data_IF_157691307545
#
_entry.id   IF_157691307545
#
_cell.length_a   1.000
_cell.length_b   1.000
_cell.length_c   1.000
_cell.angle_alpha   90.00
_cell.angle_beta   90.00
_cell.angle_gamma   90.00
#
_symmetry.space_group_name_H-M   'P 1'
#
loop_
_entity.id
_entity.type
_entity.pdbx_description
1 polymer ?
#
# COMPACT_ATOMS: atom_id res chain seq x y z
N UNK A 1 -19.05 -25.39 -14.44
CA UNK A 1 -17.67 -25.17 -14.51
C UNK A 1 -17.85 -24.21 -16.05
N UNK A 2 -18.65 -22.76 -15.63
CA UNK A 2 -18.33 -21.24 -16.52
C UNK A 2 -16.91 -21.31 -17.08
N UNK A 3 -16.76 -21.38 -18.61
CA UNK A 3 -15.52 -21.06 -19.02
C UNK A 3 -15.33 -20.03 -19.04
N UNK A 4 -14.08 -19.54 -17.94
CA UNK A 4 -13.99 -17.81 -17.63
C UNK A 4 -13.48 -17.02 -18.84
N UNK A 5 -14.46 -16.97 -19.71
CA UNK A 5 -14.16 -15.67 -20.75
C UNK A 5 -14.61 -15.11 -21.58
N UNK A 6 -16.42 -15.48 -21.28
CA UNK A 6 -17.53 -15.13 -21.69
C UNK A 6 -18.44 -13.69 -20.47
N UNK A 7 -18.11 -11.97 -21.26
CA UNK A 7 -18.33 -11.49 -20.48
C UNK A 7 -19.89 -11.26 -20.56
N UNK A 8 -20.79 -12.19 -21.62
CA UNK A 8 -21.99 -11.83 -21.20
C UNK A 8 -22.69 -13.20 -20.17
N UNK A 9 -22.30 -13.97 -20.73
CA UNK A 9 -22.31 -14.99 -19.11
C UNK A 9 -22.10 -14.89 -17.85
N UNK A 10 -20.80 -13.88 -17.36
CA UNK A 10 -20.80 -12.66 -16.06
C UNK A 10 -21.62 -12.04 -15.51
N UNK A 11 -22.40 -11.40 -16.96
CA UNK A 11 -23.10 -10.41 -16.92
C UNK A 11 -24.36 -10.88 -16.27
N UNK A 12 -24.80 -12.08 -16.91
CA UNK A 12 -26.18 -12.93 -16.81
C UNK A 12 -25.98 -13.58 -15.09
N UNK A 13 -24.82 -13.83 -14.88
CA UNK A 13 -24.39 -14.66 -13.69
C UNK A 13 -24.08 -13.57 -12.41
N UNK A 14 -24.31 -12.20 -12.85
CA UNK A 14 -24.54 -11.01 -11.80
C UNK A 14 -25.72 -10.72 -11.74
N UNK A 15 -26.46 -10.63 -12.83
CA UNK A 15 -28.01 -10.14 -12.71
C UNK A 15 -29.05 -11.62 -11.57
N UNK A 16 -28.43 -12.69 -11.96
CA UNK A 16 -29.22 -13.59 -11.44
C UNK A 16 -28.69 -13.60 -9.95
N UNK A 17 -28.06 -13.23 -9.30
CA UNK A 17 -27.11 -13.27 -8.18
C UNK A 17 -28.05 -12.36 -7.43
N UNK A 18 -28.20 -10.75 -8.55
CA UNK A 18 -28.99 -9.75 -7.84
C UNK A 18 -30.58 -9.80 -7.36
N UNK A 19 -31.05 -10.66 -8.40
CA UNK A 19 -32.51 -10.99 -8.53
C UNK A 19 -32.43 -12.30 -7.26
N UNK A 20 -32.03 -13.20 -7.05
CA UNK A 20 -31.41 -14.07 -5.85
C UNK A 20 -31.71 -13.65 -4.40
N UNK A 21 -30.73 -12.39 -4.46
CA UNK A 21 -30.27 -11.19 -3.24
C UNK A 21 -31.73 -10.66 -3.30
N UNK A 22 -32.71 -10.27 -4.16
CA UNK A 22 -33.56 -9.23 -3.89
C UNK A 22 -35.21 -10.28 -3.41
N UNK A 23 -35.27 -11.60 -3.67
CA UNK A 23 -36.07 -12.77 -3.17
C UNK A 23 -35.73 -13.05 -1.62
N UNK A 24 -34.36 -13.15 -1.34
CA UNK A 24 -33.77 -14.15 -0.27
C UNK A 24 -33.16 -13.15 1.08
N UNK A 25 -33.95 -13.83 2.21
CA UNK A 25 -34.32 -12.68 3.19
C UNK A 25 -32.82 -13.29 4.41
N UNK A 26 -31.49 -13.60 4.03
CA UNK A 26 -30.93 -14.34 4.86
C UNK A 26 -29.53 -14.21 4.21
N UNK A 27 -28.93 -13.14 3.84
CA UNK A 27 -27.09 -12.52 3.67
C UNK A 27 -27.12 -11.27 4.27
N UNK A 28 -26.57 -11.06 5.70
CA UNK A 28 -25.74 -10.16 6.16
C UNK A 28 -25.68 -8.93 5.27
N UNK A 29 -26.53 -7.63 4.67
CA UNK A 29 -26.33 -6.78 3.46
C UNK A 29 -25.23 -6.13 2.66
N UNK A 30 -24.14 -5.92 4.38
CA UNK A 30 -22.86 -5.77 4.21
C UNK A 30 -21.70 -6.65 2.88
N UNK A 31 -22.25 -8.26 3.36
CA UNK A 31 -21.26 -8.93 2.17
C UNK A 31 -22.45 -9.38 1.26
N UNK A 32 -23.46 -9.40 1.08
CA UNK A 32 -24.46 -8.96 -0.44
C UNK A 32 -23.83 -7.96 -1.32
N UNK A 33 -23.97 -6.73 -0.91
CA UNK A 33 -23.26 -5.43 -0.96
C UNK A 33 -22.15 -5.55 -1.65
N UNK A 34 -20.95 -6.10 -0.88
CA UNK A 34 -19.70 -6.02 -1.04
C UNK A 34 -18.95 -6.97 -2.34
N UNK A 35 -20.15 -8.31 -2.35
CA UNK A 35 -19.64 -9.15 -3.13
C UNK A 35 -20.24 -8.45 -5.11
N UNK A 36 -21.44 -7.57 -4.75
CA UNK A 36 -22.13 -7.44 -5.93
C UNK A 36 -21.31 -5.86 -6.32
N UNK A 37 -20.89 -5.28 -5.76
CA UNK A 37 -19.90 -4.53 -6.09
C UNK A 37 -18.62 -4.72 -6.61
N UNK A 38 -18.49 -6.09 -6.04
CA UNK A 38 -17.03 -6.60 -6.45
C UNK A 38 -17.06 -7.37 -7.66
N UNK A 39 -18.29 -8.11 -8.22
CA UNK A 39 -18.39 -8.53 -9.72
C UNK A 39 -18.52 -7.64 -10.47
N UNK A 40 -19.61 -6.19 -10.06
CA UNK A 40 -19.51 -5.28 -11.46
C UNK A 40 -17.95 -4.86 -11.84
N UNK A 41 -17.45 -4.79 -10.35
CA UNK A 41 -15.61 -4.44 -11.25
C UNK A 41 -15.06 -5.85 -12.03
N UNK A 42 -15.14 -6.62 -11.66
CA UNK A 42 -14.74 -7.60 -12.09
C UNK A 42 -15.05 -7.48 -14.02
N UNK A 43 -16.55 -7.37 -14.30
CA UNK A 43 -17.03 -7.18 -15.20
C UNK A 43 -16.56 -6.16 -16.00
N UNK A 44 -15.96 -4.92 -15.39
CA UNK A 44 -15.96 -3.78 -15.83
C UNK A 44 -13.76 -3.94 -16.27
N UNK A 45 -13.29 -5.54 -16.22
CA UNK A 45 -12.37 -5.67 -16.70
C UNK A 45 -11.38 -5.54 -15.21
N UNK A 46 -11.89 -5.34 -14.40
CA UNK A 46 -10.65 -5.28 -13.45
C UNK A 46 -10.30 -6.79 -12.71
N UNK A 47 -9.03 -6.65 -12.17
CA UNK A 47 -8.43 -8.16 -11.74
C UNK A 47 -9.48 -8.47 -10.58
N UNK A 48 -9.73 -9.63 -10.63
CA UNK A 48 -10.82 -10.53 -9.86
C UNK A 48 -9.70 -10.69 -8.04
N UNK A 49 -9.03 -11.12 -8.47
CA UNK A 49 -8.29 -11.45 -6.97
C UNK A 49 -7.82 -9.39 -6.56
N UNK A 50 -7.75 -8.82 -6.98
CA UNK A 50 -7.49 -7.74 -6.80
C UNK A 50 -9.32 -6.60 -5.60
N UNK A 51 -10.40 -7.26 -6.79
CA UNK A 51 -11.10 -6.92 -6.20
C UNK A 51 -11.98 -7.55 -5.04
N UNK A 52 -11.77 -8.35 -5.08
CA UNK A 52 -12.21 -9.43 -4.37
C UNK A 52 -11.20 -9.27 -2.72
N UNK A 53 -9.86 -8.53 -2.64
CA UNK A 53 -9.22 -8.16 -1.86
C UNK A 53 -8.21 -9.73 -1.80
N UNK A 54 -8.31 -10.56 -2.62
CA UNK A 54 -7.22 -11.93 -2.54
C UNK A 54 -6.05 -11.69 -3.12
N UNK A 55 -5.85 -10.43 -3.75
CA UNK A 55 -4.57 -9.92 -3.84
C UNK A 55 -4.53 -8.20 -3.65
N UNK A 56 -4.14 -8.31 -2.43
CA UNK A 56 -3.81 -6.35 -2.50
C UNK A 56 -2.77 -6.16 -3.58
N UNK A 57 -3.98 -5.07 -3.99
CA UNK A 57 -3.31 -4.05 -5.50
C UNK A 57 -1.93 -3.72 -5.01
N UNK A 58 -0.96 -3.78 -5.13
CA UNK A 58 -0.10 -2.68 -5.08
C UNK A 58 0.43 -2.14 -3.23
N UNK A 59 -0.12 -3.33 -2.38
CA UNK A 59 0.48 -3.38 -1.16
C UNK A 59 2.25 -3.74 -0.80
N UNK A 60 2.98 -2.67 -0.64
CA UNK A 60 4.46 -3.15 -0.41
C UNK A 60 4.58 -4.00 0.46
N UNK A 61 5.40 -5.09 0.31
CA UNK A 61 5.59 -6.36 1.21
C UNK A 61 6.11 -5.67 2.61
N UNK A 62 6.54 -4.14 2.38
CA UNK A 62 6.53 -3.55 3.46
C UNK A 62 5.71 -3.91 4.85
N UNK A 63 6.45 -4.45 6.28
CA UNK A 63 5.31 -4.30 7.25
C UNK A 63 4.55 -2.77 7.23
N UNK A 64 3.32 -2.69 7.72
CA UNK A 64 2.42 -1.61 7.96
C UNK A 64 3.20 -0.81 8.79
N UNK A 65 4.18 -1.06 9.91
CA UNK A 65 4.61 -0.33 11.09
C UNK A 65 6.04 0.10 9.63
N UNK A 66 6.75 -0.07 9.39
CA UNK A 66 7.92 0.97 8.43
C UNK A 66 7.57 2.12 7.21
N UNK A 67 6.35 1.48 6.65
CA UNK A 67 5.54 2.67 5.79
C UNK A 67 4.70 3.26 6.55
N UNK A 68 4.15 3.37 7.93
CA UNK A 68 3.78 4.53 8.96
C UNK A 68 5.59 5.02 9.26
N UNK A 69 5.96 4.72 9.90
CA UNK A 69 7.49 5.64 9.53
C UNK A 69 7.71 6.23 8.89
N UNK A 70 7.80 5.71 7.47
CA UNK A 70 8.17 6.47 6.57
C UNK A 70 7.75 7.43 5.71
N UNK A 71 6.20 7.53 6.39
CA UNK A 71 5.43 8.49 6.35
C UNK A 71 5.54 9.59 7.31
N UNK A 72 5.50 9.30 8.25
CA UNK A 72 5.98 10.06 9.54
C UNK A 72 7.17 10.69 9.45
N UNK A 73 8.45 10.02 8.71
CA UNK A 73 9.06 11.26 7.92
C UNK A 73 8.87 12.21 7.04
N UNK A 74 8.40 11.76 6.20
CA UNK A 74 7.71 12.26 5.02
C UNK A 74 6.95 13.58 5.97
N UNK A 75 6.29 13.72 6.65
CA UNK A 75 5.18 14.89 7.52
C UNK A 75 6.29 15.71 8.17
N UNK A 76 7.77 14.77 8.57
CA UNK A 76 8.10 16.09 9.50
C UNK A 76 9.03 16.70 8.81
N UNK A 77 9.64 16.29 7.19
CA UNK A 77 10.27 16.98 6.55
C UNK A 77 9.18 17.96 5.71
N UNK A 78 8.52 17.62 5.61
CA UNK A 78 7.33 19.09 5.11
C UNK A 78 6.79 19.84 6.46
N UNK A 79 6.81 19.67 7.35
CA UNK A 79 6.33 20.43 8.78
C UNK A 79 7.71 21.18 8.90
N UNK A 80 9.09 20.97 8.00
CA UNK A 80 10.49 22.08 8.53
C UNK A 80 10.31 22.62 6.88
N UNK A 81 9.20 23.04 6.02
CA UNK A 81 9.26 23.67 5.40
C UNK A 81 9.39 23.32 3.43
N UNK A 82 9.84 22.15 3.40
CA UNK A 82 9.71 20.83 2.31
C UNK A 82 8.71 20.62 1.35
N UNK A 83 8.25 20.76 0.23
CA UNK A 83 7.39 20.65 -0.64
C UNK A 83 6.96 18.85 -0.64
N UNK A 84 6.06 18.40 -0.88
CA UNK A 84 5.46 17.04 0.04
C UNK A 84 6.12 16.06 -1.11
N UNK A 85 6.23 16.43 -2.82
CA UNK A 85 7.15 15.80 -3.76
C UNK A 85 8.74 15.60 -3.18
N UNK A 86 8.97 16.74 -2.67
CA UNK A 86 10.74 16.94 -2.37
C UNK A 86 11.17 16.19 -1.10
N UNK A 87 10.02 15.78 -0.09
CA UNK A 87 9.84 15.81 1.46
C UNK A 87 10.44 14.08 1.16
N UNK A 88 9.28 13.62 -0.04
CA UNK A 88 9.03 11.95 -0.39
C UNK A 88 10.38 11.59 -1.17
N UNK A 89 10.91 12.18 -2.15
CA UNK A 89 12.23 11.93 -2.90
C UNK A 89 13.06 12.10 -1.82
N UNK A 90 13.44 13.37 -0.80
CA UNK A 90 14.79 12.53 0.13
C UNK A 90 14.47 11.74 0.92
N UNK A 91 12.89 11.26 2.02
CA UNK A 91 12.86 10.03 2.30
C UNK A 91 13.09 8.64 1.95
N UNK A 92 13.18 8.90 0.63
CA UNK A 92 13.36 7.51 -0.58
C UNK A 92 14.82 7.43 -0.77
N UNK A 93 15.32 8.68 -1.19
CA UNK A 93 17.09 9.20 -0.85
C UNK A 93 17.94 8.67 0.00
N UNK A 94 17.08 8.66 1.39
CA UNK A 94 17.59 8.16 2.97
C UNK A 94 17.79 6.94 2.89
N UNK A 95 16.86 6.23 2.71
CA UNK A 95 16.61 4.94 2.63
C UNK A 95 17.51 4.42 1.47
N UNK A 96 17.80 4.41 0.17
CA UNK A 96 18.07 4.33 -1.04
C UNK A 96 19.94 4.40 -0.61
N UNK A 97 20.20 5.38 0.31
CA UNK A 97 21.67 5.19 0.54
C UNK A 97 21.95 4.20 2.03
N UNK A 98 21.19 4.33 3.23
CA UNK A 98 21.55 2.99 3.99
C UNK A 98 21.39 1.57 2.89
N UNK A 99 20.30 1.58 1.61
CA UNK A 99 20.62 0.16 1.45
C UNK A 99 21.85 -0.20 0.62
N UNK A 100 22.69 1.17 -0.23
CA UNK A 100 23.60 1.29 -0.71
C UNK A 100 24.83 0.61 0.42
N UNK A 101 24.83 1.35 1.07
CA UNK A 101 25.74 0.92 2.79
C UNK A 101 25.95 -0.46 3.06
N UNK A 102 24.17 -0.64 3.48
CA UNK A 102 23.96 -2.04 3.65
C UNK A 102 24.89 -3.16 2.60
N UNK A 103 25.08 -2.99 1.55
CA UNK A 103 25.29 -4.15 0.67
C UNK A 103 27.13 -3.38 0.82
N UNK A 104 27.61 -2.75 0.28
CA UNK A 104 29.01 -2.44 1.04
C UNK A 104 29.30 -3.42 1.61
N UNK A 105 28.70 -3.14 2.88
CA UNK A 105 29.07 -3.97 4.65
C UNK A 105 28.81 -5.54 3.55
N UNK A 106 28.05 -5.99 3.59
CA UNK A 106 27.99 -7.35 3.18
C UNK A 106 28.81 -7.92 1.67
N UNK A 107 29.28 -6.83 0.89
CA UNK A 107 30.24 -7.10 -0.11
C UNK A 107 32.35 -7.40 0.82
N UNK A 108 31.77 -6.75 2.33
CA UNK A 108 33.05 -6.52 3.05
C UNK A 108 34.12 -5.58 3.14
N UNK A 109 33.27 -4.30 2.14
CA UNK A 109 33.82 -3.17 2.00
C UNK A 109 33.65 -2.35 3.55
N UNK A 110 34.92 -1.72 3.80
CA UNK A 110 35.04 -0.62 5.09
C UNK A 110 34.12 0.01 4.80
N UNK A 111 33.27 0.39 5.59
CA UNK A 111 32.30 1.98 5.52
C UNK A 111 32.31 2.81 6.44
N UNK A 112 33.24 3.70 6.17
CA UNK A 112 33.75 4.78 6.94
C UNK A 112 32.76 5.71 7.44
N UNK A 113 31.72 6.27 6.76
CA UNK A 113 30.85 7.35 7.07
C UNK A 113 29.36 6.43 6.94
N UNK A 114 28.99 6.32 8.15
CA UNK A 114 27.50 5.98 8.19
C UNK A 114 26.39 7.03 8.25
N UNK A 115 25.36 6.59 6.88
CA UNK A 115 24.12 7.52 6.31
C UNK A 115 23.68 7.60 7.59
N UNK A 116 23.55 8.91 8.58
CA UNK A 116 22.80 9.50 8.99
C UNK A 116 21.33 10.20 9.04
N UNK A 117 20.36 9.75 9.87
CA UNK A 117 20.08 8.98 11.25
C UNK A 117 20.21 7.53 10.52
N UNK A 118 20.84 6.91 11.63
CA UNK A 118 21.11 5.40 11.79
C UNK A 118 19.70 4.60 11.31
N UNK A 119 19.50 3.74 10.82
CA UNK A 119 18.62 2.63 10.28
C UNK A 119 18.68 1.40 11.15
N UNK A 120 17.91 0.99 11.96
CA UNK A 120 18.01 -0.24 12.11
C UNK A 120 18.18 -1.78 11.28
N UNK A 121 18.90 -2.27 11.53
CA UNK A 121 19.09 -3.96 10.77
C UNK A 121 18.35 -4.40 10.17
N UNK A 122 16.68 -4.58 11.11
CA UNK A 122 15.71 -5.30 10.84
C UNK A 122 14.54 -4.47 9.97
N UNK A 123 14.94 -2.97 10.29
CA UNK A 123 14.16 -2.38 9.17
C UNK A 123 14.80 -2.38 7.97
N UNK A 124 16.30 -2.87 7.66
CA UNK A 124 17.17 -2.03 6.61
C UNK A 124 16.75 -3.65 5.87
N UNK A 125 16.44 -4.71 6.42
CA UNK A 125 16.74 -5.80 5.85
C UNK A 125 14.78 -6.21 5.43
N UNK A 126 14.02 -5.19 5.93
CA UNK A 126 12.52 -5.25 5.02
C UNK A 126 12.58 -4.03 4.37
N UNK A 127 13.45 -2.96 4.20
CA UNK A 127 13.94 -2.27 2.89
C UNK A 127 14.14 -2.68 1.56
N UNK A 128 14.89 -4.12 2.60
CA UNK A 128 16.01 -4.53 1.10
C UNK A 128 15.29 -4.83 -0.05
N UNK A 129 14.56 -5.77 0.30
CA UNK A 129 13.60 -6.75 -0.12
C UNK A 129 12.55 -5.47 -1.09
N UNK A 130 12.51 -4.11 -0.94
CA UNK A 130 11.59 -3.65 -1.64
C UNK A 130 11.50 -2.54 -2.89
N UNK A 131 11.12 -2.52 -3.81
CA UNK A 131 11.25 -1.03 -4.68
C UNK A 131 11.06 0.28 -4.10
N UNK A 132 11.89 1.00 -3.28
CA UNK A 132 11.91 2.49 -3.15
C UNK A 132 12.13 3.43 -4.06
N UNK A 133 11.03 4.06 -4.14
CA UNK A 133 10.74 5.32 -4.82
C UNK A 133 9.98 6.39 -4.21
N UNK A 134 10.19 7.46 -4.94
CA UNK A 134 9.10 8.31 -4.74
C UNK A 134 7.69 8.56 -4.54
N UNK A 135 7.36 7.60 -5.41
CA UNK A 135 5.71 7.18 -5.48
C UNK A 135 5.67 6.03 -4.33
N UNK A 136 6.45 5.39 -3.84
CA UNK A 136 6.37 4.83 -2.89
C UNK A 136 6.32 5.46 -1.62
N UNK A 137 6.84 6.12 -1.27
CA UNK A 137 7.05 7.02 -0.34
C UNK A 137 5.29 8.15 -0.13
N UNK A 138 4.71 8.36 -1.59
CA UNK A 138 4.06 9.48 -1.65
C UNK A 138 2.79 8.60 -1.65
N UNK A 139 2.61 6.80 -1.82
CA UNK A 139 1.54 6.23 -1.89
C UNK A 139 1.84 5.86 0.41
N UNK A 140 2.73 5.45 0.99
CA UNK A 140 2.58 5.88 2.58
C UNK A 140 2.36 7.04 2.79
N UNK A 141 2.89 8.38 2.62
CA UNK A 141 2.34 9.58 2.86
C UNK A 141 1.00 9.55 2.71
N UNK A 142 -0.01 9.43 1.63
CA UNK A 142 -1.04 9.65 1.12
C UNK A 142 -2.53 8.61 1.84
N UNK A 143 -1.72 7.35 2.69
CA UNK A 143 -2.29 6.02 3.29
C UNK A 143 -2.18 6.47 4.74
N UNK A 144 -1.09 7.27 5.22
CA UNK A 144 -1.24 7.41 6.63
C UNK A 144 -1.70 9.01 7.41
N UNK A 145 -1.43 10.04 6.60
CA UNK A 145 -1.30 11.30 6.16
C UNK A 145 -2.80 11.78 7.76
N UNK A 146 -3.91 10.96 7.10
CA UNK A 146 -4.83 11.39 8.02
C UNK A 146 -4.89 11.14 9.49
N UNK A 147 -4.22 9.66 9.62
CA UNK A 147 -4.24 9.09 10.87
C UNK A 147 -3.28 9.71 11.60
N UNK A 148 -2.08 10.22 10.54
CA UNK A 148 -1.09 10.77 11.43
C UNK A 148 -1.15 12.31 12.06
N UNK A 149 -2.07 13.23 10.88
CA UNK A 149 -2.23 14.42 11.48
C UNK A 149 -3.32 14.32 12.59
N UNK A 150 -4.52 13.30 12.36
CA UNK A 150 -5.01 13.08 13.72
C UNK A 150 -4.01 13.35 14.83
N UNK A 151 -3.22 11.76 14.75
CA UNK A 151 -2.37 11.88 16.11
C UNK A 151 -1.80 13.21 16.48
N UNK A 152 -1.51 14.30 15.71
CA UNK A 152 -0.67 15.37 16.12
C UNK A 152 -1.89 17.02 16.46
N UNK A 153 -3.24 16.18 16.04
CA UNK A 153 -4.14 17.62 16.66
C UNK A 153 -5.15 16.78 18.24
N UNK A 154 -4.82 15.31 18.25
CA UNK A 154 -5.67 14.87 19.95
C UNK A 154 -4.96 15.35 20.77
N UNK A 155 -4.08 16.67 20.72
CA UNK A 155 -3.44 17.01 22.18
C UNK A 155 -4.18 18.57 22.10
N UNK A 156 -5.31 18.92 21.72
CA UNK A 156 -6.05 19.89 22.39
C UNK A 156 -7.10 19.28 22.92
#
# INVERSE_FOLDING_TARGET
MARGNDPLEALATVAAFRNHLATGTRAPAPIADFMLEALGKIVAGEDANIVLGLKLRNRSRMPAFYRRKAAYYVLYQVATGLGVEEACQKVADHILAHKAQWRAQEAGNIVEQQVQPAMAEEEMRAWSREKVSRDLMMRCYREYKGEMLALLHNDD
#
